data_IF_155704946380
#
_entry.id   IF_155704946380
#
_cell.length_a   1.000
_cell.length_b   1.000
_cell.length_c   1.000
_cell.angle_alpha   90.00
_cell.angle_beta   90.00
_cell.angle_gamma   90.00
#
_symmetry.space_group_name_H-M   'P 1'
#
loop_
_entity.id
_entity.type
_entity.pdbx_description
1 polymer ?
#
# COMPACT_ATOMS: atom_id res chain seq x y z
N UNK A 1 -9.25 18.10 6.80
CA UNK A 1 -8.41 18.82 6.29
C UNK A 1 -6.99 17.83 6.47
N UNK A 2 -6.03 18.66 5.29
CA UNK A 2 -4.98 17.79 4.69
C UNK A 2 -3.96 17.09 6.22
N UNK A 3 -3.81 15.90 5.94
CA UNK A 3 -2.50 15.14 6.63
C UNK A 3 -1.61 15.79 6.84
N UNK A 4 -1.06 16.21 7.63
CA UNK A 4 0.77 16.51 8.04
C UNK A 4 1.69 15.46 8.02
N UNK A 5 2.36 15.41 6.49
CA UNK A 5 3.38 14.50 6.17
C UNK A 5 4.78 15.04 6.16
N UNK A 6 5.76 14.19 6.14
CA UNK A 6 7.00 14.72 5.56
C UNK A 6 7.23 14.82 4.14
N UNK A 7 8.34 15.23 3.68
CA UNK A 7 8.75 15.10 1.97
C UNK A 7 8.82 14.05 1.64
N UNK A 8 9.77 13.23 2.30
CA UNK A 8 9.05 11.58 1.76
C UNK A 8 7.96 10.95 1.22
N UNK A 9 6.92 11.27 2.05
CA UNK A 9 6.09 11.33 1.05
C UNK A 9 5.58 11.43 0.09
N UNK A 10 6.35 11.98 -0.88
CA UNK A 10 6.36 12.35 -2.52
C UNK A 10 7.04 11.62 -3.06
N UNK A 11 8.22 10.83 -2.50
CA UNK A 11 8.57 9.79 -3.11
C UNK A 11 7.54 8.74 -3.63
N UNK A 12 6.74 8.12 -2.38
CA UNK A 12 5.90 6.93 -2.61
C UNK A 12 4.66 7.27 -3.57
N UNK A 13 4.27 8.69 -3.70
CA UNK A 13 3.28 9.00 -4.31
C UNK A 13 3.84 9.19 -5.71
N UNK A 14 5.02 9.58 -5.92
CA UNK A 14 5.57 10.00 -7.29
C UNK A 14 5.88 8.51 -7.95
N UNK A 15 6.56 7.76 -7.25
CA UNK A 15 6.18 6.02 -7.49
C UNK A 15 5.12 5.32 -7.82
N UNK A 16 3.89 5.55 -7.06
CA UNK A 16 2.49 5.18 -7.71
C UNK A 16 2.23 5.94 -8.35
N UNK A 17 2.20 6.98 -9.32
CA UNK A 17 1.94 8.02 -9.96
C UNK A 17 2.58 7.71 -11.67
N UNK A 18 3.89 7.16 -11.44
CA UNK A 18 4.44 6.38 -12.50
C UNK A 18 4.41 5.23 -13.09
N UNK A 19 3.87 4.42 -11.74
CA UNK A 19 3.29 3.01 -11.84
C UNK A 19 2.08 2.72 -12.39
N UNK A 20 0.82 3.05 -11.72
CA UNK A 20 -0.27 3.13 -12.16
C UNK A 20 -0.99 3.15 -14.16
N UNK A 21 -0.27 4.00 -14.75
CA UNK A 21 -0.25 4.43 -15.97
C UNK A 21 0.47 2.74 -16.72
N UNK A 22 1.33 2.01 -16.37
CA UNK A 22 2.27 0.66 -16.89
C UNK A 22 1.16 -0.55 -16.83
N UNK A 23 0.81 -0.42 -15.13
CA UNK A 23 -0.43 -1.28 -14.46
C UNK A 23 -1.42 -1.49 -15.60
N UNK A 24 -2.39 -0.04 -16.16
CA UNK A 24 -3.36 0.27 -16.66
C UNK A 24 -3.11 -0.47 -18.30
N UNK A 25 -1.79 -0.06 -18.96
CA UNK A 25 -1.42 -0.71 -20.27
C UNK A 25 -1.33 -1.86 -20.23
N UNK A 26 -0.89 -2.78 -19.08
CA UNK A 26 -0.98 -3.84 -19.17
C UNK A 26 -2.02 -4.88 -19.07
N UNK A 27 -3.12 -4.24 -18.09
CA UNK A 27 -4.32 -4.68 -18.07
C UNK A 27 -5.56 -4.16 -18.89
N UNK A 28 -5.25 -3.40 -20.42
CA UNK A 28 -6.03 -2.78 -20.77
C UNK A 28 -6.42 -3.73 -21.90
N UNK A 29 -6.56 -5.43 -21.70
CA UNK A 29 -7.51 -6.21 -21.99
C UNK A 29 -8.64 -6.56 -21.22
N UNK A 30 -8.35 -6.26 -19.68
CA UNK A 30 -9.25 -7.01 -18.98
C UNK A 30 -10.51 -6.20 -19.12
N UNK A 31 -11.70 -6.80 -19.00
CA UNK A 31 -13.07 -6.10 -18.66
C UNK A 31 -13.26 -5.31 -17.79
N UNK A 32 -12.25 -5.56 -16.47
CA UNK A 32 -12.64 -4.74 -14.88
C UNK A 32 -11.07 -4.41 -14.21
N UNK A 33 -10.67 -3.43 -14.20
CA UNK A 33 -9.53 -2.85 -13.32
C UNK A 33 -10.05 -2.44 -11.98
N UNK A 34 -9.68 -3.01 -10.99
CA UNK A 34 -9.68 -2.09 -9.80
C UNK A 34 -8.37 -1.75 -9.10
N UNK A 35 -8.96 -0.62 -8.07
CA UNK A 35 -7.60 -0.27 -7.32
C UNK A 35 -8.46 -0.25 -5.91
N UNK A 36 -7.21 -0.58 -4.92
CA UNK A 36 -7.56 -0.48 -3.42
C UNK A 36 -6.30 0.22 -2.98
N UNK A 37 -6.92 1.01 -1.81
CA UNK A 37 -6.36 2.04 -1.18
C UNK A 37 -6.49 1.05 0.09
N UNK A 38 -5.71 0.74 0.77
CA UNK A 38 -5.61 -0.27 1.89
C UNK A 38 -5.57 0.68 3.70
N UNK A 39 -4.62 2.02 3.19
CA UNK A 39 -4.80 2.82 4.27
C UNK A 39 -5.20 4.57 3.82
N UNK A 40 -6.18 4.46 3.16
CA UNK A 40 -6.66 5.86 2.03
C UNK A 40 -6.05 7.31 2.49
N UNK A 41 -6.40 7.64 3.89
CA UNK A 41 -5.97 8.71 4.67
C UNK A 41 -7.20 9.86 4.03
N UNK A 42 -7.19 11.19 4.30
CA UNK A 42 -7.87 12.00 3.76
C UNK A 42 -8.07 12.35 2.62
N UNK A 43 -7.18 11.78 1.74
CA UNK A 43 -6.94 12.12 0.07
C UNK A 43 -5.76 13.30 -0.21
N UNK A 44 -5.76 14.27 0.62
CA UNK A 44 -5.31 15.20 0.49
C UNK A 44 -3.85 15.09 1.44
N UNK A 45 -2.32 15.96 1.34
CA UNK A 45 -1.56 15.90 2.44
C UNK A 45 -0.86 17.31 2.45
N UNK A 46 -0.56 17.94 3.38
CA UNK A 46 0.10 19.37 3.78
C UNK A 46 1.69 18.81 3.79
N UNK A 47 2.46 19.60 2.85
CA UNK A 47 3.69 18.81 3.44
C UNK A 47 4.76 19.83 4.55
N UNK A 48 5.05 19.26 5.74
CA UNK A 48 5.46 19.90 7.01
C UNK A 48 6.46 20.84 6.95
N UNK A 49 7.56 21.20 5.45
CA UNK A 49 8.09 22.20 5.13
C UNK A 49 7.82 23.49 4.34
N UNK A 50 6.90 22.99 3.60
CA UNK A 50 6.22 24.27 2.42
C UNK A 50 4.84 24.80 2.97
N UNK A 51 4.35 23.59 3.74
CA UNK A 51 3.01 24.31 3.53
C UNK A 51 1.70 23.85 3.06
N UNK A 52 2.35 23.23 1.39
CA UNK A 52 2.12 23.02 0.18
C UNK A 52 1.02 22.08 0.51
N UNK A 53 -0.30 21.64 -0.14
CA UNK A 53 -1.19 21.03 -0.13
C UNK A 53 -0.65 19.93 -1.68
N UNK A 54 -0.66 18.85 -1.44
CA UNK A 54 -0.48 17.57 -2.25
C UNK A 54 -1.79 16.33 -2.44
N UNK A 55 -1.85 16.20 -3.77
CA UNK A 55 -2.74 15.20 -3.68
C UNK A 55 -2.19 13.73 -3.01
N UNK A 56 -3.13 12.57 -2.75
CA UNK A 56 -2.77 11.47 -1.75
C UNK A 56 -2.66 10.80 -3.46
N UNK A 57 -2.75 9.06 -2.28
CA UNK A 57 -2.83 7.98 -3.55
C UNK A 57 -4.73 7.70 -3.63
N UNK A 58 -5.38 8.49 -3.00
CA UNK A 58 -6.63 8.34 -3.93
C UNK A 58 -6.83 8.89 -5.11
N UNK A 59 -6.71 9.93 -4.90
CA UNK A 59 -6.58 11.20 -6.33
C UNK A 59 -5.73 11.05 -7.32
N UNK A 60 -4.47 10.38 -6.97
CA UNK A 60 -3.89 10.02 -7.36
C UNK A 60 -4.28 8.77 -8.76
N UNK A 61 -4.92 7.62 -8.39
CA UNK A 61 -5.19 6.78 -9.01
C UNK A 61 -6.73 6.85 -9.18
N UNK A 62 -7.09 8.02 -8.62
CA UNK A 62 -9.03 8.10 -9.23
C UNK A 62 -8.06 9.37 -11.14
N UNK A 63 -7.02 10.13 -11.03
CA UNK A 63 -6.49 10.59 -12.01
C UNK A 63 -5.39 10.00 -13.30
N UNK A 64 -5.38 8.81 -12.70
CA UNK A 64 -4.73 8.02 -13.47
C UNK A 64 -5.44 6.99 -14.38
N UNK A 65 -4.90 7.34 -15.72
CA UNK A 65 -4.91 6.98 -17.02
C UNK A 65 -3.67 6.45 -17.90
N UNK A 66 -4.15 5.19 -18.15
CA UNK A 66 -3.56 5.07 -19.40
C UNK A 66 -3.66 4.86 -21.00
N UNK A 67 -2.81 4.14 -22.25
CA UNK A 67 -3.38 4.43 -23.22
C UNK A 67 -4.56 4.08 -23.53
N UNK A 68 -5.03 4.92 -24.91
CA UNK A 68 -6.59 4.86 -25.02
C UNK A 68 -7.08 5.36 -23.71
N UNK A 69 -7.12 5.98 -22.49
CA UNK A 69 -7.96 6.29 -21.95
C UNK A 69 -8.75 5.18 -20.84
N UNK A 70 -8.04 4.04 -20.78
CA UNK A 70 -7.64 3.22 -19.87
C UNK A 70 -7.58 3.61 -18.61
N UNK A 71 -8.43 3.21 -17.67
CA UNK A 71 -9.00 3.77 -16.27
C UNK A 71 -8.90 2.88 -15.44
N UNK A 72 -9.42 2.74 -14.22
CA UNK A 72 -9.81 1.82 -13.42
C UNK A 72 -11.57 2.31 -13.41
N UNK A 73 -11.54 1.09 -12.89
CA UNK A 73 -13.49 1.13 -13.19
C UNK A 73 -14.25 1.46 -11.70
N UNK A 74 -13.69 0.78 -10.82
CA UNK A 74 -13.53 0.61 -9.64
C UNK A 74 -12.23 1.01 -8.48
N UNK A 75 -12.33 1.94 -7.90
CA UNK A 75 -11.73 2.52 -6.63
C UNK A 75 -12.04 2.14 -5.43
N UNK A 76 -11.45 1.73 -4.48
CA UNK A 76 -12.08 1.10 -3.14
C UNK A 76 -10.68 2.14 -2.02
N UNK A 77 -11.43 2.81 -0.91
CA UNK A 77 -10.51 3.35 -0.15
C UNK A 77 -10.74 3.09 1.78
N UNK A 78 -9.83 2.27 1.96
CA UNK A 78 -10.26 1.86 2.94
C UNK A 78 -9.33 2.94 4.20
N UNK A 79 -9.61 3.30 5.02
CA UNK A 79 -9.45 4.29 6.14
C UNK A 79 -10.46 4.01 7.54
N UNK A 80 -9.48 4.05 8.75
CA UNK A 80 -10.15 3.43 9.96
C UNK A 80 -10.44 4.82 10.50
N UNK A 81 -9.91 5.97 10.31
CA UNK A 81 -10.39 7.19 10.88
C UNK A 81 -11.57 7.74 10.72
N UNK A 82 -12.81 7.65 11.19
CA UNK A 82 -13.89 8.60 10.73
C UNK A 82 -13.90 9.85 10.22
N UNK A 83 -12.77 10.56 10.52
CA UNK A 83 -12.93 11.76 10.34
C UNK A 83 -12.58 12.19 9.05
N UNK A 84 -11.00 11.25 8.69
CA UNK A 84 -10.35 11.60 7.54
C UNK A 84 -11.32 10.54 6.09
N UNK A 85 -11.96 9.29 6.70
CA UNK A 85 -13.06 8.78 6.08
C UNK A 85 -14.09 9.69 5.36
N UNK A 86 -14.74 10.27 6.20
CA UNK A 86 -15.28 11.64 6.31
C UNK A 86 -14.52 12.61 4.62
N UNK A 87 -13.82 12.70 5.56
CA UNK A 87 -12.88 14.26 4.44
C UNK A 87 -12.78 13.66 2.83
N UNK A 88 -11.77 12.68 3.02
CA UNK A 88 -12.06 11.55 1.28
C UNK A 88 -13.45 11.48 0.99
N UNK A 89 -14.43 11.28 1.06
CA UNK A 89 -15.77 11.38 0.83
C UNK A 89 -15.90 12.60 0.04
N UNK A 90 -15.89 13.66 1.21
CA UNK A 90 -16.12 14.79 0.62
C UNK A 90 -15.66 15.01 -0.49
N UNK A 91 -14.20 14.87 -0.17
CA UNK A 91 -13.30 14.94 -1.77
C UNK A 91 -13.79 14.48 -3.25
N UNK A 92 -13.68 13.41 -2.84
CA UNK A 92 -14.11 11.96 -4.36
C UNK A 92 -15.69 12.67 -4.58
N UNK A 93 -17.08 13.20 -4.16
CA UNK A 93 -17.54 13.40 -4.60
C UNK A 93 -17.59 14.99 -5.21
N UNK A 94 -16.14 15.48 -5.29
CA UNK A 94 -16.26 16.27 -5.39
C UNK A 94 -15.47 16.60 -7.52
N UNK A 95 -14.35 15.56 -7.06
CA UNK A 95 -13.40 15.16 -8.24
C UNK A 95 -14.13 13.84 -9.02
N UNK A 96 -14.92 12.71 -8.46
CA UNK A 96 -15.17 11.55 -9.28
C UNK A 96 -16.66 12.01 -9.64
N UNK A 97 -16.46 12.14 -11.21
CA UNK A 97 -17.42 12.32 -12.24
C UNK A 97 -18.24 11.32 -12.38
N UNK A 98 -17.58 9.85 -12.51
CA UNK A 98 -18.26 8.50 -12.96
C UNK A 98 -18.58 7.91 -11.89
N UNK A 99 -18.43 8.14 -10.36
CA UNK A 99 -19.26 7.59 -9.12
C UNK A 99 -18.42 6.27 -9.32
N UNK A 100 -17.61 5.85 -9.09
CA UNK A 100 -16.85 4.59 -9.42
C UNK A 100 -15.41 4.41 -8.29
N UNK A 101 -15.51 5.25 -7.26
CA UNK A 101 -14.98 5.93 -6.23
C UNK A 101 -15.87 5.35 -5.07
N UNK A 102 -15.37 4.39 -4.17
CA UNK A 102 -15.89 4.39 -2.92
C UNK A 102 -15.01 4.35 -1.23
N UNK A 103 -15.25 5.09 -0.41
CA UNK A 103 -14.77 5.00 1.04
C UNK A 103 -15.36 4.03 1.75
N UNK A 104 -14.33 3.21 2.34
CA UNK A 104 -14.83 1.83 3.31
C UNK A 104 -14.59 2.46 4.64
N UNK A 105 -15.27 3.08 5.86
CA UNK A 105 -14.31 3.64 6.69
C UNK A 105 -14.30 1.69 7.73
N UNK A 106 -13.28 1.63 8.51
CA UNK A 106 -12.85 0.92 9.48
C UNK A 106 -11.30 -0.22 8.85
N UNK A 107 -11.22 -0.84 10.07
CA UNK A 107 -9.76 -1.38 10.22
C UNK A 107 -9.42 -2.31 8.99
N UNK A 108 -8.56 -2.63 8.68
CA UNK A 108 -8.01 -2.45 7.30
C UNK A 108 -7.73 -3.98 7.55
N UNK A 109 -7.74 -4.74 8.66
CA UNK A 109 -7.33 -6.19 8.86
C UNK A 109 -9.06 -6.99 8.61
N UNK A 110 -10.02 -6.07 8.99
CA UNK A 110 -11.18 -7.10 8.67
C UNK A 110 -11.87 -6.53 7.13
N UNK A 111 -11.68 -4.76 6.81
CA UNK A 111 -12.47 -4.55 5.71
C UNK A 111 -11.85 -5.02 4.50
N UNK A 112 -10.24 -5.43 4.11
CA UNK A 112 -9.64 -5.50 3.18
C UNK A 112 -10.26 -6.74 2.34
N UNK A 113 -10.29 -7.81 3.77
CA UNK A 113 -11.10 -9.44 3.16
C UNK A 113 -12.37 -9.19 2.82
N UNK A 114 -12.67 -8.98 3.87
CA UNK A 114 -14.78 -8.76 3.46
C UNK A 114 -14.15 -7.89 1.97
N UNK A 115 -13.78 -6.63 1.87
CA UNK A 115 -14.28 -6.00 0.17
C UNK A 115 -13.45 -7.39 -0.74
N UNK A 116 -12.75 -7.74 -0.80
CA UNK A 116 -12.37 -8.59 -1.73
C UNK A 116 -13.38 -10.27 -2.00
N UNK A 117 -13.92 -10.48 -0.68
CA UNK A 117 -15.01 -11.15 -0.98
C UNK A 117 -16.13 -11.55 -1.63
N UNK A 118 -16.12 -10.28 -2.21
CA UNK A 118 -16.76 -9.23 -3.18
C UNK A 118 -16.80 -9.25 -4.28
N UNK A 119 -15.68 -9.51 -4.54
CA UNK A 119 -14.37 -8.56 -6.17
C UNK A 119 -14.77 -9.85 -7.03
N UNK A 120 -14.81 -9.66 -8.15
CA UNK A 120 -14.66 -11.21 -9.04
C UNK A 120 -12.80 -11.52 -8.93
N UNK A 121 -12.34 -12.92 -8.79
CA UNK A 121 -11.25 -13.42 -8.49
C UNK A 121 -10.62 -13.17 -10.09
N UNK A 122 -10.76 -12.90 -11.12
CA UNK A 122 -10.22 -12.91 -12.38
C UNK A 122 -9.83 -11.32 -12.76
N UNK A 123 -10.85 -10.38 -12.18
CA UNK A 123 -10.17 -8.76 -12.82
C UNK A 123 -8.49 -8.31 -12.07
N UNK A 124 -7.93 -8.05 -12.62
CA UNK A 124 -6.60 -7.42 -12.04
C UNK A 124 -7.14 -6.59 -11.20
N UNK A 125 -6.51 -6.64 -9.45
CA UNK A 125 -6.48 -5.57 -8.62
C UNK A 125 -5.40 -5.53 -8.60
N UNK A 126 -4.92 -3.47 -7.92
CA UNK A 126 -3.99 -3.31 -7.88
C UNK A 126 -4.28 -2.61 -6.46
N UNK A 127 -2.82 -3.03 -4.82
CA UNK A 127 -3.72 -2.95 -3.84
C UNK A 127 -2.15 -1.83 -3.43
N UNK A 128 -2.88 -1.10 -3.07
CA UNK A 128 -1.65 0.12 -2.48
C UNK A 128 -1.67 -0.02 -0.50
N UNK A 129 -0.40 -0.35 -0.02
CA UNK A 129 -0.72 -1.17 1.76
C UNK A 129 0.39 0.05 1.41
N UNK A 130 -0.47 1.07 2.45
CA UNK A 130 0.56 2.36 2.82
C UNK A 130 0.25 2.60 4.36
N UNK A 131 0.55 1.97 5.10
CA UNK A 131 0.19 1.61 6.60
C UNK A 131 1.48 3.15 7.10
N UNK A 132 0.49 3.61 8.31
CA UNK A 132 1.75 4.81 9.33
C UNK A 132 2.48 3.53 10.23
N UNK A 133 1.59 2.40 10.48
CA UNK A 133 2.31 1.33 11.86
C UNK A 133 2.51 0.23 11.14
N UNK A 134 3.19 -0.91 12.74
CA UNK A 134 3.17 -2.86 12.12
C UNK A 134 1.64 -3.00 11.62
N UNK A 135 1.52 -2.81 10.31
CA UNK A 135 0.18 -3.29 9.55
C UNK A 135 0.12 -3.31 8.13
N UNK A 136 -0.73 -3.94 7.37
CA UNK A 136 -1.44 -5.20 7.87
C UNK A 136 -0.99 -6.68 8.61
N UNK A 137 -1.88 -7.18 8.86
CA UNK A 137 -1.25 -8.39 9.39
C UNK A 137 -0.64 -9.78 8.25
N UNK A 138 -0.23 -10.55 8.87
CA UNK A 138 0.30 -11.44 7.44
C UNK A 138 -1.21 -12.41 6.72
N UNK A 139 -1.88 -12.73 8.00
CA UNK A 139 -3.01 -13.29 7.54
C UNK A 139 -3.91 -12.83 6.89
N UNK A 140 -3.97 -11.28 6.81
CA UNK A 140 -4.85 -9.98 5.96
C UNK A 140 -4.00 -10.38 4.43
N UNK A 141 -2.54 -10.31 4.33
CA UNK A 141 -2.27 -10.92 2.90
C UNK A 141 -2.59 -12.00 2.24
N UNK A 142 -2.40 -13.02 3.00
CA UNK A 142 -2.46 -14.49 2.55
C UNK A 142 -4.10 -14.46 2.16
N UNK A 143 -5.05 -14.04 2.61
CA UNK A 143 -6.84 -13.95 2.47
C UNK A 143 -6.97 -13.56 0.99
N UNK A 144 -5.78 -12.57 0.66
CA UNK A 144 -6.01 -12.41 -0.86
C UNK A 144 -5.65 -13.09 -2.26
N UNK A 145 -4.94 -13.95 -1.98
CA UNK A 145 -4.21 -15.13 -2.45
C UNK A 145 -5.53 -15.96 -3.36
N UNK A 146 -6.15 -15.67 -3.36
CA UNK A 146 -7.43 -16.35 -4.67
C UNK A 146 -7.60 -15.34 -5.52
N UNK A 147 -7.21 -14.53 -5.24
CA UNK A 147 -7.76 -13.05 -6.45
C UNK A 147 -6.34 -12.75 -7.14
N UNK A 148 -6.38 -11.92 -8.34
CA UNK A 148 -5.35 -11.55 -9.61
C UNK A 148 -5.06 -10.18 -8.57
N UNK A 149 -4.16 -10.33 -7.84
CA UNK A 149 -3.75 -9.02 -7.19
C UNK A 149 -2.39 -8.60 -7.62
N UNK A 150 -2.34 -7.39 -7.49
CA UNK A 150 -0.64 -7.14 -7.60
C UNK A 150 -0.59 -5.93 -6.51
N UNK A 151 0.55 -6.00 -5.63
CA UNK A 151 1.08 -4.67 -4.42
C UNK A 151 1.85 -3.69 -5.07
N UNK A 152 1.83 -2.96 -4.38
CA UNK A 152 2.95 -1.84 -3.86
C UNK A 152 2.70 -1.67 -2.88
N UNK A 153 3.80 -2.15 -1.58
CA UNK A 153 3.64 -2.24 -0.02
C UNK A 153 4.78 -0.99 0.31
N UNK A 154 4.49 -0.22 1.01
CA UNK A 154 5.20 0.34 2.14
C UNK A 154 5.87 -0.64 3.77
N UNK A 155 6.98 -1.32 3.36
CA UNK A 155 7.28 -1.82 4.33
C UNK A 155 8.00 -0.80 5.11
N UNK A 156 7.49 -0.51 6.48
CA UNK A 156 7.55 0.38 7.32
C UNK A 156 8.74 -0.08 8.49
N UNK A 157 10.07 -0.16 7.82
CA UNK A 157 11.22 -0.90 8.05
C UNK A 157 11.82 -0.07 9.70
N UNK A 158 12.30 1.57 9.17
CA UNK A 158 13.12 2.29 10.10
C UNK A 158 12.33 3.49 10.77
N UNK A 159 10.43 3.31 10.39
CA UNK A 159 9.49 4.25 10.78
C UNK A 159 9.03 3.23 12.00
N UNK A 160 8.76 1.89 12.00
CA UNK A 160 7.57 1.41 12.52
C UNK A 160 8.40 0.27 13.56
N UNK A 161 8.77 -1.12 12.74
CA UNK A 161 9.49 -2.62 12.73
C UNK A 161 11.01 -2.48 13.32
N UNK A 162 11.89 -1.27 13.48
CA UNK A 162 13.68 -1.12 14.17
C UNK A 162 12.73 -0.37 15.44
N UNK A 163 12.09 0.23 15.69
CA UNK A 163 11.02 0.63 17.19
C UNK A 163 10.67 -0.14 18.05
N UNK A 164 9.88 -0.86 17.26
CA UNK A 164 8.97 -1.83 18.15
C UNK A 164 9.32 -3.07 17.99
N UNK A 165 10.27 -3.88 18.16
CA UNK A 165 11.06 -5.31 17.63
C UNK A 165 10.61 -6.57 18.62
N UNK A 166 10.09 -5.97 19.95
CA UNK A 166 9.67 -6.92 20.83
C UNK A 166 8.37 -6.61 21.40
N UNK A 167 7.36 -5.66 20.36
CA UNK A 167 5.95 -5.64 20.15
C UNK A 167 5.24 -7.44 19.22
N UNK A 168 3.82 -7.39 19.77
CA UNK A 168 3.78 -8.87 19.36
C UNK A 168 3.37 -8.64 17.80
N UNK A 169 2.72 -7.50 17.37
CA UNK A 169 2.56 -6.42 15.83
C UNK A 169 3.77 -7.28 15.05
N UNK A 170 4.72 -7.53 15.30
CA UNK A 170 5.81 -8.41 14.35
C UNK A 170 5.60 -9.59 13.87
N UNK A 171 5.54 -10.42 15.24
CA UNK A 171 4.52 -11.63 14.82
C UNK A 171 3.56 -11.87 13.76
N UNK A 172 2.59 -10.80 14.20
CA UNK A 172 1.19 -10.92 13.46
C UNK A 172 1.50 -10.66 11.77
N UNK A 173 2.92 -9.86 12.06
CA UNK A 173 3.17 -8.58 10.57
C UNK A 173 4.20 -9.71 9.74
N UNK A 174 4.36 -10.42 10.15
CA UNK A 174 5.32 -11.40 9.66
C UNK A 174 4.63 -13.08 9.24
N UNK A 175 3.68 -13.11 10.17
CA UNK A 175 3.12 -13.83 10.19
C UNK A 175 3.17 -15.05 10.57
N UNK A 176 4.57 -15.53 11.46
CA UNK A 176 5.29 -16.66 11.79
C UNK A 176 6.44 -16.28 13.36
N UNK A 177 6.66 -16.94 14.23
CA UNK A 177 7.49 -16.64 15.36
C UNK A 177 9.02 -16.61 14.40
N UNK A 178 9.12 -17.11 13.40
CA UNK A 178 10.39 -17.55 12.90
C UNK A 178 11.26 -16.50 12.88
N UNK A 179 10.67 -14.82 13.15
CA UNK A 179 11.44 -13.80 13.20
C UNK A 179 11.66 -13.56 14.39
N UNK A 180 11.45 -13.95 15.60
CA UNK A 180 12.04 -13.65 16.55
C UNK A 180 13.82 -14.79 16.52
N UNK A 181 13.60 -15.61 15.55
CA UNK A 181 14.96 -16.39 15.53
C UNK A 181 16.19 -15.65 14.51
N UNK A 182 15.16 -14.84 13.31
CA UNK A 182 15.78 -13.94 12.91
C UNK A 182 16.56 -12.64 13.55
N UNK A 183 15.88 -12.50 14.52
CA UNK A 183 16.01 -11.11 15.11
C UNK A 183 17.27 -11.65 16.04
N UNK A 184 17.46 -12.84 16.68
CA UNK A 184 18.19 -13.07 17.43
C UNK A 184 19.78 -13.56 16.65
N UNK A 185 20.14 -14.08 15.40
CA UNK A 185 20.89 -14.28 14.63
C UNK A 185 21.59 -12.80 14.11
N UNK A 186 20.85 -11.89 13.58
CA UNK A 186 20.97 -10.62 13.31
C UNK A 186 21.35 -9.70 13.71
N UNK A 187 22.89 -10.16 14.83
CA UNK A 187 23.35 -8.80 15.68
C UNK A 187 24.06 -7.74 14.60
N UNK A 188 22.82 -6.52 14.69
CA UNK A 188 23.38 -5.44 14.45
C UNK A 188 23.28 -4.64 13.07
N UNK A 189 22.98 -5.96 11.95
CA UNK A 189 22.02 -5.96 10.74
C UNK A 189 21.00 -6.69 10.40
N UNK A 190 20.31 -5.63 11.07
CA UNK A 190 18.79 -6.66 10.98
C UNK A 190 17.87 -5.97 9.70
N UNK A 191 18.20 -4.97 9.28
CA UNK A 191 17.52 -4.18 7.72
C UNK A 191 17.31 -5.04 6.63
N UNK A 192 18.19 -5.96 5.90
CA UNK A 192 18.37 -7.03 4.96
C UNK A 192 17.61 -7.96 5.46
N UNK A 193 18.14 -8.47 6.53
CA UNK A 193 17.23 -9.80 6.76
C UNK A 193 15.88 -9.77 7.28
N UNK A 194 15.48 -8.95 7.58
CA UNK A 194 14.38 -8.61 7.95
C UNK A 194 13.34 -8.55 6.32
N UNK A 195 13.86 -7.67 5.69
CA UNK A 195 13.31 -7.26 4.26
C UNK A 195 13.13 -8.90 3.54
N UNK A 196 14.21 -9.52 3.31
CA UNK A 196 14.51 -10.32 2.22
C UNK A 196 13.89 -11.56 3.46
N UNK A 197 13.45 -11.64 4.19
CA UNK A 197 12.44 -12.31 4.70
C UNK A 197 11.04 -12.41 4.60
N UNK A 198 10.59 -10.96 4.62
CA UNK A 198 9.21 -10.63 4.22
C UNK A 198 8.95 -10.89 2.77
N UNK A 199 9.79 -10.23 2.11
CA UNK A 199 9.67 -10.87 0.46
C UNK A 199 10.26 -12.12 0.30
N UNK A 200 10.65 -13.29 1.14
CA UNK A 200 10.43 -14.71 0.49
C UNK A 200 9.23 -15.33 1.02
N UNK A 201 8.41 -14.81 2.32
CA UNK A 201 7.18 -14.96 2.85
C UNK A 201 6.37 -14.83 1.82
N UNK A 202 6.21 -13.54 1.12
CA UNK A 202 5.26 -12.56 -0.08
C UNK A 202 5.34 -14.24 -1.19
N UNK A 203 6.46 -14.82 -1.56
CA UNK A 203 7.08 -15.72 -2.63
C UNK A 203 6.62 -17.24 -1.98
N UNK A 204 6.38 -17.71 -0.54
CA UNK A 204 5.89 -18.47 -0.18
C UNK A 204 4.47 -18.50 -0.84
N UNK A 205 3.52 -17.68 -1.00
CA UNK A 205 1.71 -17.61 -1.24
C UNK A 205 2.20 -17.37 -2.39
N UNK A 206 2.85 -17.39 -2.89
CA UNK A 206 2.72 -16.71 -4.75
C UNK A 206 2.55 -15.75 -5.16
N UNK A 207 3.35 -14.61 -4.56
CA UNK A 207 3.33 -13.26 -4.69
C UNK A 207 5.06 -13.28 -5.51
N UNK A 208 5.47 -13.41 -6.83
CA UNK A 208 6.83 -12.91 -7.30
C UNK A 208 7.41 -11.21 -6.93
N UNK A 209 8.98 -11.33 -7.38
CA UNK A 209 9.43 -10.06 -7.44
C UNK A 209 10.72 -9.97 -8.16
N UNK A 210 10.57 -9.19 -9.03
CA UNK A 210 11.90 -8.91 -10.01
C UNK A 210 13.19 -8.41 -9.29
N UNK A 211 14.17 -8.50 -9.27
CA UNK A 211 15.64 -8.26 -8.25
C UNK A 211 15.53 -6.57 -8.20
N UNK A 212 15.20 -5.99 -8.99
CA UNK A 212 14.57 -4.52 -8.66
C UNK A 212 13.24 -4.18 -7.83
N UNK A 213 12.92 -5.14 -7.80
CA UNK A 213 11.18 -4.59 -7.27
C UNK A 213 11.12 -3.76 -6.09
N UNK A 214 12.24 -3.37 -5.44
CA UNK A 214 12.29 -2.54 -3.73
C UNK A 214 13.14 -1.17 -4.10
N UNK A 215 12.51 -0.12 -3.47
CA UNK A 215 13.30 1.12 -3.55
C UNK A 215 13.25 1.73 -1.94
N UNK A 216 14.59 1.88 -1.24
CA UNK A 216 14.84 2.20 -0.55
C UNK A 216 14.75 3.81 -0.12
N UNK A 217 13.81 4.08 0.82
CA UNK A 217 13.24 5.67 0.99
C UNK A 217 13.57 6.32 2.09
N UNK A 218 14.68 7.48 1.86
CA UNK A 218 15.38 8.00 3.31
C UNK A 218 15.27 8.91 3.29
N UNK A 219 15.60 9.95 4.32
CA UNK A 219 15.15 11.00 4.68
C UNK A 219 16.29 12.06 4.07
N UNK A 220 16.52 13.38 4.89
CA UNK A 220 17.22 14.03 4.33
C UNK A 220 18.57 14.03 5.02
N UNK A 221 18.44 13.48 5.87
CA UNK A 221 19.87 13.24 6.67
C UNK A 221 20.29 11.56 6.74
N UNK A 222 19.90 10.98 5.71
CA UNK A 222 19.92 9.80 5.06
C UNK A 222 19.94 8.02 5.94
N UNK A 223 18.61 9.20 7.04
CA UNK A 223 18.63 7.58 7.61
C UNK A 223 17.39 7.02 7.34
N UNK A 224 16.86 5.66 6.39
CA UNK A 224 16.39 4.95 5.97
C UNK A 224 14.83 4.71 6.82
N UNK A 225 13.52 5.00 5.79
CA UNK A 225 12.94 5.05 6.58
C UNK A 225 11.91 3.97 6.72
N UNK A 226 11.74 3.36 4.89
CA UNK A 226 11.11 2.71 4.30
C UNK A 226 11.70 1.84 3.47
N UNK A 227 11.26 0.81 2.85
CA UNK A 227 11.02 0.07 1.50
C UNK A 227 10.00 -0.08 0.95
N UNK A 228 9.66 0.38 -0.44
CA UNK A 228 8.55 0.00 -1.50
C UNK A 228 8.85 -1.20 -1.48
N UNK A 229 8.09 -2.08 -1.85
CA UNK A 229 8.28 -4.00 -2.40
C UNK A 229 7.03 -3.51 -3.58
N UNK A 230 7.47 -3.75 -5.04
CA UNK A 230 6.71 -4.35 -5.85
C UNK A 230 6.29 -5.73 -5.43
N UNK A 231 5.04 -6.44 -5.30
CA UNK A 231 4.67 -7.94 -5.58
C UNK A 231 3.45 -8.04 -6.07
N UNK A 232 3.27 -9.09 -7.39
CA UNK A 232 2.41 -9.35 -8.40
C UNK A 232 2.67 -10.99 -8.37
N UNK A 233 1.54 -11.69 -8.90
CA UNK A 233 1.07 -13.40 -9.43
C UNK A 233 1.95 -13.28 -10.40
N UNK A 234 2.84 -14.22 -10.95
CA UNK A 234 3.60 -14.62 -11.63
C UNK A 234 2.41 -15.76 -12.98
#
# INVERSE_FOLDING_TARGET
MPRRVGDWTLDKLKILDQYLPAYLSATQKATERIYIDAFAGPGQNLLNRSDRVIDGSPLIALDASGPKGTIFDRLFFIEDDPEAASELNQLLSSHDKTNRAKVIPGEVNQKLPELMAKLPKRSPTFIFIDPEGIDPRWSTIEALVPWRTEFLINFPLGMSIKRNLTSRKIVDYFGTQDVDILLKQAVGKIDRPLLDFYKNRLRTIGYGYQVEDERLVKTSNNQSLYYLIFAGKN
#
